data_IF_695792629104
#
_entry.id   IF_695792629104
#
_cell.length_a   1.000
_cell.length_b   1.000
_cell.length_c   1.000
_cell.angle_alpha   90.00
_cell.angle_beta   90.00
_cell.angle_gamma   90.00
#
_symmetry.space_group_name_H-M   'P 1'
#
loop_
_entity.id
_entity.type
_entity.pdbx_description
1 polymer ?
#
# COMPACT_ATOMS: atom_id res chain seq x y z
N UNK A 1 -0.08 -3.59 13.60
CA UNK A 1 -0.25 -4.91 14.59
C UNK A 1 -1.73 -5.57 13.48
N UNK A 2 -1.59 -6.86 13.30
CA UNK A 2 -2.58 -7.63 12.65
C UNK A 2 -3.90 -7.65 13.49
N UNK A 3 -4.99 -7.57 12.52
CA UNK A 3 -6.01 -7.92 13.10
C UNK A 3 -5.98 -9.11 13.61
N UNK A 4 -6.97 -9.96 14.49
CA UNK A 4 -7.25 -11.63 14.17
C UNK A 4 -7.59 -11.81 13.02
N UNK A 5 -7.32 -12.76 12.76
CA UNK A 5 -7.61 -13.51 11.30
C UNK A 5 -8.77 -14.36 11.29
N UNK A 6 -9.01 -15.10 12.34
CA UNK A 6 -10.44 -15.61 12.60
C UNK A 6 -9.86 -17.67 12.47
N UNK A 7 -10.79 -18.27 11.93
CA UNK A 7 -10.58 -19.79 11.56
C UNK A 7 -9.20 -20.06 10.32
N UNK A 8 -7.69 -19.76 10.97
CA UNK A 8 -7.12 -20.60 9.90
C UNK A 8 -6.16 -21.70 10.47
N UNK A 9 -5.02 -21.52 9.86
CA UNK A 9 -4.28 -22.43 9.80
C UNK A 9 -3.12 -22.05 11.39
N UNK A 10 -2.94 -21.53 11.54
CA UNK A 10 -2.18 -20.87 12.54
C UNK A 10 -2.83 -21.29 13.90
N UNK A 11 -3.80 -20.22 14.13
CA UNK A 11 -5.60 -20.68 14.98
C UNK A 11 -5.35 -21.60 15.16
N UNK A 12 -5.82 -22.61 14.55
CA UNK A 12 -5.88 -24.06 14.30
C UNK A 12 -4.79 -24.86 15.36
N UNK A 13 -3.69 -24.66 14.84
CA UNK A 13 -2.51 -25.59 15.21
C UNK A 13 -2.09 -24.64 16.56
N UNK A 14 -2.27 -23.37 17.33
CA UNK A 14 -2.65 -22.98 18.90
C UNK A 14 -3.61 -23.60 19.51
N UNK A 15 -5.03 -23.35 18.96
CA UNK A 15 -6.19 -24.24 19.57
C UNK A 15 -6.17 -25.78 19.58
N UNK A 16 -5.65 -26.41 18.93
CA UNK A 16 -5.34 -28.04 19.10
C UNK A 16 -3.96 -27.97 19.93
N UNK A 17 -2.99 -27.22 20.55
CA UNK A 17 -2.10 -26.87 21.02
C UNK A 17 -2.61 -26.92 22.72
N UNK A 18 -3.98 -25.79 23.01
CA UNK A 18 -4.40 -25.56 23.79
C UNK A 18 -5.59 -26.87 24.47
N UNK A 19 -6.41 -27.41 23.65
CA UNK A 19 -7.01 -28.67 23.71
C UNK A 19 -6.43 -29.71 24.11
N UNK A 20 -5.34 -30.33 23.38
CA UNK A 20 -3.94 -31.17 23.48
C UNK A 20 -3.58 -31.44 25.25
N UNK A 21 -3.85 -32.67 25.87
CA UNK A 21 -3.64 -33.25 27.52
C UNK A 21 -2.19 -33.39 27.09
N UNK A 22 -1.16 -33.12 26.11
CA UNK A 22 0.07 -33.32 25.79
C UNK A 22 1.02 -33.41 27.41
N UNK A 23 1.71 -33.81 27.52
CA UNK A 23 3.11 -33.27 28.68
C UNK A 23 3.97 -32.33 28.35
N UNK A 24 3.82 -31.82 27.21
CA UNK A 24 4.48 -30.66 26.56
C UNK A 24 3.87 -29.04 26.98
N UNK A 25 4.38 -28.72 27.99
CA UNK A 25 4.06 -27.07 28.16
C UNK A 25 3.44 -26.46 27.06
N UNK A 26 2.62 -25.56 26.89
CA UNK A 26 1.97 -24.80 25.64
C UNK A 26 3.17 -23.59 25.58
N UNK A 27 3.69 -23.39 26.64
CA UNK A 27 4.78 -22.04 25.96
C UNK A 27 5.71 -22.52 25.71
N UNK A 28 6.18 -23.82 25.45
CA UNK A 28 7.27 -24.45 24.71
C UNK A 28 7.26 -24.45 22.93
N UNK A 29 5.50 -25.01 22.97
CA UNK A 29 5.09 -24.42 21.48
C UNK A 29 4.59 -23.38 20.81
N UNK A 30 4.89 -22.06 21.62
CA UNK A 30 4.34 -20.89 21.24
C UNK A 30 5.13 -20.19 21.32
N UNK A 31 5.23 -19.29 19.97
CA UNK A 31 6.32 -18.24 20.23
C UNK A 31 6.17 -16.78 21.08
N UNK A 32 5.25 -17.20 22.04
CA UNK A 32 4.86 -16.01 23.05
C UNK A 32 4.34 -14.63 22.75
N UNK A 33 3.86 -13.73 23.82
CA UNK A 33 3.39 -12.51 23.45
C UNK A 33 4.36 -11.28 23.31
N UNK A 34 4.25 -10.33 22.55
CA UNK A 34 5.29 -9.21 22.77
C UNK A 34 4.09 -7.95 23.26
N UNK A 35 4.40 -7.21 24.32
CA UNK A 35 3.80 -5.83 24.76
C UNK A 35 4.46 -5.01 24.74
N UNK A 36 3.88 -3.77 23.99
CA UNK A 36 4.63 -2.37 24.12
C UNK A 36 3.71 -1.51 24.84
N UNK A 37 4.73 -1.01 26.30
CA UNK A 37 3.94 -0.35 26.96
C UNK A 37 4.74 1.41 27.35
N UNK A 38 4.13 2.10 27.92
CA UNK A 38 4.34 3.48 28.25
C UNK A 38 5.39 3.04 29.75
N UNK A 39 4.56 2.77 30.62
CA UNK A 39 5.25 2.15 31.91
C UNK A 39 5.13 0.91 31.87
N UNK A 40 5.77 -0.07 33.27
CA UNK A 40 5.85 -1.35 33.64
C UNK A 40 6.30 -1.09 35.06
N UNK A 41 5.39 -2.32 36.40
CA UNK A 41 6.15 -1.51 37.50
C UNK A 41 5.88 -3.21 38.25
N UNK A 42 6.81 -3.78 38.55
CA UNK A 42 6.68 -5.22 39.05
C UNK A 42 6.43 -4.66 40.53
N UNK A 43 5.11 -5.77 40.84
CA UNK A 43 5.05 -5.66 42.37
C UNK A 43 4.94 -7.19 42.67
N UNK A 44 6.04 -7.99 43.71
CA UNK A 44 6.07 -9.15 44.18
C UNK A 44 5.41 -10.13 42.43
N UNK A 45 4.73 -11.01 41.81
CA UNK A 45 4.65 -11.56 40.98
C UNK A 45 3.57 -10.92 40.18
N UNK A 46 3.05 -9.55 40.39
CA UNK A 46 2.07 -9.25 39.29
C UNK A 46 3.19 -7.72 38.56
N UNK A 47 2.95 -7.47 37.37
CA UNK A 47 3.07 -6.41 36.64
C UNK A 47 1.89 -5.63 36.42
N UNK A 48 1.74 -4.29 37.00
CA UNK A 48 0.95 -3.11 36.17
C UNK A 48 1.30 -2.74 35.19
N UNK A 49 1.10 -2.29 33.83
CA UNK A 49 1.47 -1.47 32.43
C UNK A 49 0.15 -0.42 32.34
N UNK A 50 0.56 0.09 31.79
CA UNK A 50 -0.19 1.52 31.41
C UNK A 50 0.33 1.56 29.92
N UNK A 51 -0.83 2.05 28.74
CA UNK A 51 -0.70 1.89 27.69
C UNK A 51 -0.08 0.72 26.64
N UNK A 52 -1.27 -0.27 27.17
CA UNK A 52 -0.80 -1.56 26.68
C UNK A 52 -0.89 -2.15 25.35
N UNK A 53 0.31 -1.73 24.31
CA UNK A 53 -0.17 -2.74 22.90
C UNK A 53 0.72 -4.13 22.28
N UNK A 54 -0.60 -5.00 22.10
CA UNK A 54 0.25 -6.19 21.26
C UNK A 54 0.87 -5.82 20.33
N UNK A 55 2.45 -5.90 20.26
CA UNK A 55 3.06 -5.90 19.27
C UNK A 55 3.13 -7.40 18.47
N UNK A 56 3.21 -8.14 19.03
CA UNK A 56 3.56 -9.42 18.59
C UNK A 56 2.53 -10.59 19.30
N UNK A 57 2.02 -11.39 18.72
CA UNK A 57 1.65 -12.74 19.28
C UNK A 57 0.07 -12.55 19.61
N UNK A 58 -0.65 -11.49 18.88
CA UNK A 58 -1.89 -11.13 18.87
C UNK A 58 -3.12 -12.72 18.53
N UNK A 59 -2.96 -12.89 17.73
CA UNK A 59 -3.23 -14.58 17.06
C UNK A 59 -3.49 -15.33 18.58
N UNK A 60 -2.20 -15.79 19.46
CA UNK A 60 -1.91 -16.27 20.43
C UNK A 60 -3.09 -16.04 21.39
N UNK A 61 -2.84 -14.33 22.06
CA UNK A 61 -3.97 -14.08 22.85
C UNK A 61 -5.23 -13.95 22.59
N UNK A 62 -5.94 -14.18 21.56
CA UNK A 62 -7.16 -14.07 20.82
C UNK A 62 -7.34 -15.55 20.86
N UNK A 63 -6.75 -16.52 20.64
CA UNK A 63 -7.09 -18.29 20.59
C UNK A 63 -6.84 -18.49 22.25
N UNK A 64 -6.33 -18.00 23.14
CA UNK A 64 -6.17 -18.38 24.42
C UNK A 64 -7.46 -17.73 25.25
N UNK A 65 -7.73 -16.38 24.27
CA UNK A 65 -9.21 -15.72 24.61
C UNK A 65 -10.43 -16.76 24.53
N UNK A 66 -10.56 -17.26 23.33
CA UNK A 66 -11.57 -17.96 22.90
C UNK A 66 -11.10 -19.30 23.35
N UNK A 67 -10.61 -20.27 23.83
CA UNK A 67 -10.34 -21.25 24.39
C UNK A 67 -11.16 -21.27 25.78
N UNK A 68 -10.50 -20.00 26.39
CA UNK A 68 -11.55 -19.79 27.89
C UNK A 68 -12.33 -19.70 28.23
N UNK A 69 -13.08 -18.48 26.65
CA UNK A 69 -14.04 -18.28 27.10
C UNK A 69 -15.27 -19.47 26.82
N UNK A 70 -14.93 -20.08 25.80
CA UNK A 70 -15.48 -21.63 25.64
C UNK A 70 -15.66 -22.39 26.76
N UNK A 71 -14.62 -22.43 27.76
CA UNK A 71 -15.24 -23.57 28.69
C UNK A 71 -13.80 -24.10 28.81
N UNK A 72 -12.53 -23.80 28.36
CA UNK A 72 -11.28 -23.59 28.69
C UNK A 72 -11.04 -24.46 30.21
N UNK A 73 -10.82 -24.83 31.27
CA UNK A 73 -10.44 -24.77 32.64
C UNK A 73 -8.95 -25.25 33.29
N UNK A 74 -8.34 -25.06 31.99
CA UNK A 74 -6.69 -25.86 33.05
C UNK A 74 -5.88 -24.45 32.87
N UNK A 75 -6.55 -23.33 32.62
CA UNK A 75 -5.54 -22.04 33.11
C UNK A 75 -4.46 -22.23 34.01
N UNK A 76 -4.91 -22.51 35.33
CA UNK A 76 -4.09 -22.14 36.25
C UNK A 76 -2.54 -23.24 35.70
N UNK A 77 -2.55 -24.37 35.17
CA UNK A 77 -1.52 -25.13 34.64
C UNK A 77 -0.76 -24.57 33.46
N UNK A 78 -1.39 -23.56 32.94
CA UNK A 78 -0.51 -23.12 31.43
C UNK A 78 0.21 -21.91 31.84
N UNK A 79 1.29 -21.98 30.87
CA UNK A 79 1.74 -20.57 30.76
C UNK A 79 2.21 -20.25 29.46
N UNK A 80 2.30 -18.69 29.15
CA UNK A 80 2.91 -17.92 27.70
C UNK A 80 3.56 -17.44 28.31
N UNK A 81 4.94 -17.28 27.24
CA UNK A 81 6.26 -15.95 27.50
C UNK A 81 5.40 -14.97 27.61
N UNK A 82 5.55 -13.78 27.68
CA UNK A 82 5.41 -12.13 27.77
C UNK A 82 6.73 -11.65 27.97
N UNK A 83 6.88 -10.86 26.85
CA UNK A 83 7.57 -10.05 26.66
C UNK A 83 7.36 -8.42 26.70
N UNK A 84 7.91 -7.59 27.73
CA UNK A 84 7.37 -6.35 28.14
C UNK A 84 8.62 -5.29 27.36
N UNK A 85 8.15 -4.40 27.03
CA UNK A 85 9.01 -3.65 26.20
C UNK A 85 8.50 -2.23 27.11
N UNK A 86 9.27 -1.50 27.85
CA UNK A 86 8.59 -0.05 28.01
C UNK A 86 9.37 0.97 27.06
N UNK A 87 8.18 1.86 26.58
CA UNK A 87 8.77 2.97 25.80
C UNK A 87 7.86 4.00 25.69
N UNK A 88 8.31 5.48 25.66
CA UNK A 88 7.29 6.51 25.28
C UNK A 88 7.69 7.11 23.91
N UNK A 89 8.44 6.89 23.75
CA UNK A 89 9.67 7.58 22.23
C UNK A 89 9.02 7.20 21.12
N UNK A 90 8.04 7.50 20.32
CA UNK A 90 7.34 7.71 18.72
C UNK A 90 8.44 6.54 18.50
N UNK A 91 9.62 7.39 17.72
CA UNK A 91 10.74 6.65 16.77
C UNK A 91 10.60 4.94 16.82
N UNK A 92 11.07 4.87 18.46
CA UNK A 92 11.41 3.83 18.88
C UNK A 92 10.54 2.78 19.07
N UNK A 93 9.14 3.53 19.44
CA UNK A 93 7.95 2.45 19.19
C UNK A 93 7.40 1.85 17.87
N UNK A 94 8.00 2.48 16.93
CA UNK A 94 7.35 2.39 15.35
C UNK A 94 8.50 1.71 15.02
N UNK A 95 9.53 1.52 15.63
CA UNK A 95 11.23 0.67 15.48
C UNK A 95 10.84 -0.81 15.82
N UNK A 96 10.58 -0.23 17.19
CA UNK A 96 10.20 -1.92 17.85
C UNK A 96 9.11 -2.67 17.07
N UNK A 97 7.96 -1.89 16.94
CA UNK A 97 6.75 -2.70 15.98
C UNK A 97 7.59 -3.36 14.16
N UNK A 98 7.90 -2.32 13.69
CA UNK A 98 8.37 -2.51 12.67
C UNK A 98 9.26 -4.21 12.89
N UNK A 99 10.35 -4.37 13.47
CA UNK A 99 11.12 -5.44 14.21
C UNK A 99 10.48 -7.02 14.41
N UNK A 100 9.17 -6.72 15.39
CA UNK A 100 8.33 -7.60 15.44
C UNK A 100 7.76 -8.12 14.98
N UNK A 101 7.38 -7.47 13.62
CA UNK A 101 6.68 -7.71 12.71
C UNK A 101 7.01 -8.10 11.24
N UNK A 102 8.59 -7.89 11.01
CA UNK A 102 8.98 -8.54 10.02
C UNK A 102 9.49 -9.90 9.86
N UNK A 103 8.74 -10.63 10.84
CA UNK A 103 8.86 -12.02 10.69
C UNK A 103 7.76 -12.91 9.98
N UNK A 104 6.54 -12.20 9.82
CA UNK A 104 5.61 -12.45 9.01
C UNK A 104 5.41 -11.00 7.95
N UNK A 105 5.19 -11.51 6.50
CA UNK A 105 4.78 -10.48 5.11
C UNK A 105 3.88 -9.69 5.56
N UNK A 106 3.37 -8.89 6.71
CA UNK A 106 2.67 -7.54 6.69
C UNK A 106 2.74 -6.54 5.55
N UNK A 107 1.86 -6.63 4.79
CA UNK A 107 1.74 -5.61 3.94
C UNK A 107 2.20 -4.49 4.39
N UNK A 108 3.57 -3.80 3.81
CA UNK A 108 3.79 -2.52 4.30
C UNK A 108 3.13 -1.12 4.43
N UNK A 109 1.87 -1.29 3.91
CA UNK A 109 0.71 -0.29 3.93
C UNK A 109 0.32 0.10 5.16
N UNK A 110 0.42 -1.74 5.96
CA UNK A 110 -0.72 -1.66 7.52
C UNK A 110 0.28 -0.94 8.21
N UNK A 111 1.82 -0.64 8.13
CA UNK A 111 2.43 0.38 9.45
C UNK A 111 2.13 2.10 8.68
N UNK A 112 1.21 2.15 8.18
CA UNK A 112 0.63 3.70 8.27
C UNK A 112 -0.81 3.32 8.80
N UNK A 113 -1.31 2.05 9.45
CA UNK A 113 -2.47 1.61 9.19
C UNK A 113 -3.22 2.54 10.38
N UNK A 114 -2.30 3.57 11.46
CA UNK A 114 -2.99 4.00 12.59
C UNK A 114 -2.54 5.56 12.18
N UNK A 115 -1.57 6.30 11.70
CA UNK A 115 -1.68 7.35 10.73
C UNK A 115 -3.57 7.86 10.74
N UNK A 116 -3.39 9.41 10.95
CA UNK A 116 -4.60 10.07 10.77
C UNK A 116 -5.52 10.09 9.71
N UNK A 117 -4.85 10.40 8.57
CA UNK A 117 -4.71 10.74 7.31
C UNK A 117 -5.41 9.51 6.81
N UNK A 118 -5.17 8.23 7.43
CA UNK A 118 -5.40 6.58 6.50
C UNK A 118 -7.04 6.58 7.77
N UNK A 119 -7.29 6.95 9.08
CA UNK A 119 -8.70 6.59 9.36
C UNK A 119 -9.00 7.28 8.50
N UNK A 120 -9.07 8.93 8.33
CA UNK A 120 -9.95 9.80 7.85
C UNK A 120 -10.53 9.53 6.69
N UNK A 121 -9.59 8.69 5.64
CA UNK A 121 -10.17 8.28 4.35
C UNK A 121 -10.75 7.27 4.50
N UNK A 122 -10.76 6.29 5.88
CA UNK A 122 -11.50 4.80 6.14
C UNK A 122 -12.94 5.38 6.04
N UNK A 123 -13.06 6.28 7.24
CA UNK A 123 -14.57 7.08 7.65
C UNK A 123 -15.28 7.85 6.32
N UNK A 124 -14.21 8.75 5.58
CA UNK A 124 -14.97 9.33 4.35
C UNK A 124 -15.82 7.95 3.51
N UNK A 125 -14.73 7.07 3.34
CA UNK A 125 -14.38 6.29 1.92
C UNK A 125 -16.25 5.57 2.55
N UNK A 126 -16.27 4.66 3.69
CA UNK A 126 -17.13 4.43 4.40
C UNK A 126 -18.77 4.77 4.47
N UNK A 127 -18.52 6.22 4.95
CA UNK A 127 -19.96 6.82 4.32
C UNK A 127 -20.50 6.98 2.82
N UNK A 128 -19.10 6.18 1.93
CA UNK A 128 -19.91 6.14 0.74
C UNK A 128 -19.84 4.76 0.13
N UNK A 129 -19.81 3.75 0.84
CA UNK A 129 -19.83 2.23 0.60
C UNK A 129 -18.76 1.89 0.39
N UNK A 130 -17.77 2.32 0.18
CA UNK A 130 -16.59 1.48 0.12
C UNK A 130 -15.79 1.76 0.85
N UNK A 131 -15.16 0.26 1.12
CA UNK A 131 -14.84 -0.45 2.19
C UNK A 131 -13.17 -0.02 1.82
N UNK A 132 -12.58 0.75 2.78
CA UNK A 132 -10.91 0.68 3.15
C UNK A 132 -10.27 0.45 3.83
N UNK A 133 -9.49 -0.57 3.16
CA UNK A 133 -8.64 -2.34 3.98
C UNK A 133 -7.06 -1.49 4.05
N UNK A 134 -6.94 0.05 5.36
CA UNK A 134 -5.67 0.02 5.55
C UNK A 134 -5.41 -0.78 7.13
N UNK A 135 -6.04 -1.70 7.09
CA UNK A 135 -5.37 -3.13 7.69
C UNK A 135 -5.51 -4.35 6.90
N UNK A 136 -4.35 -5.62 7.21
CA UNK A 136 -4.37 -6.42 6.52
C UNK A 136 -5.84 -7.33 6.60
N UNK A 137 -6.42 -7.41 5.65
CA UNK A 137 -8.18 -8.72 5.34
C UNK A 137 -8.92 -7.84 6.59
N UNK A 138 -8.99 -7.11 6.62
CA UNK A 138 -10.06 -6.66 7.93
C UNK A 138 -11.50 -6.92 6.93
N UNK A 139 -11.98 -5.95 6.07
CA UNK A 139 -12.71 -6.40 5.56
C UNK A 139 -13.05 -7.56 4.88
N UNK A 140 -12.24 -8.53 4.47
CA UNK A 140 -12.79 -9.71 3.74
C UNK A 140 -12.38 -10.52 4.73
N UNK A 141 -12.04 -10.66 5.98
CA UNK A 141 -12.14 -11.27 7.24
C UNK A 141 -14.13 -10.78 7.91
N UNK A 142 -14.42 -9.99 7.00
CA UNK A 142 -16.22 -9.74 7.82
C UNK A 142 -16.95 -9.98 6.58
N UNK A 143 -16.38 -10.63 5.36
CA UNK A 143 -17.25 -11.09 4.32
C UNK A 143 -17.48 -10.18 3.43
N UNK A 144 -16.91 -8.89 3.61
CA UNK A 144 -16.77 -7.93 2.46
C UNK A 144 -16.13 -8.27 1.01
N UNK A 145 -17.13 -8.58 0.29
CA UNK A 145 -16.82 -8.83 -1.43
C UNK A 145 -15.33 -7.94 -1.70
N UNK A 146 -14.39 -8.47 -2.12
CA UNK A 146 -12.92 -7.86 -2.38
C UNK A 146 -13.28 -6.92 -3.50
N UNK A 147 -14.50 -6.91 -4.13
CA UNK A 147 -14.18 -5.76 -5.18
C UNK A 147 -15.03 -4.91 -4.89
N UNK A 148 -15.69 -4.56 -3.09
CA UNK A 148 -15.99 -3.81 -2.55
C UNK A 148 -15.11 -2.84 -1.97
N UNK A 149 -13.69 -3.40 -1.84
CA UNK A 149 -12.54 -3.01 -1.01
C UNK A 149 -11.56 -2.47 -1.91
N UNK A 150 -10.99 -1.34 -1.11
CA UNK A 150 -10.02 -0.43 -1.71
C UNK A 150 -8.70 -0.64 -0.55
N UNK A 151 -7.58 -0.79 -1.35
CA UNK A 151 -6.42 -0.42 -0.11
C UNK A 151 -5.82 0.70 -0.31
N UNK A 152 -4.93 1.28 0.89
CA UNK A 152 -4.22 2.48 0.42
C UNK A 152 -3.22 2.61 -0.74
N UNK A 153 -2.63 1.05 -1.10
CA UNK A 153 -1.51 1.24 -2.54
C UNK A 153 -2.95 1.32 -3.64
N UNK A 154 -3.99 0.99 -4.01
CA UNK A 154 -4.76 0.78 -4.68
C UNK A 154 -5.37 2.56 -5.00
N UNK A 155 -5.07 2.99 -3.87
CA UNK A 155 -5.79 4.83 -3.39
C UNK A 155 -4.31 5.45 -4.34
N UNK A 156 -3.02 5.45 -4.14
CA UNK A 156 -2.31 5.44 -4.02
C UNK A 156 -1.95 5.60 -5.72
N UNK A 157 -2.17 4.44 -6.11
CA UNK A 157 -2.31 4.45 -7.54
C UNK A 157 -2.86 5.46 -8.32
N UNK A 158 -4.54 5.13 -8.13
CA UNK A 158 -5.24 6.89 -8.40
C UNK A 158 -4.89 7.73 -8.56
N UNK A 159 -4.38 8.29 -6.92
CA UNK A 159 -3.35 9.70 -7.05
C UNK A 159 -2.65 10.04 -7.69
N UNK A 160 -1.63 9.05 -8.05
CA UNK A 160 -0.44 8.99 -9.22
C UNK A 160 -0.80 9.00 -10.52
N UNK A 161 -1.81 8.90 -10.79
CA UNK A 161 -2.40 8.97 -12.00
C UNK A 161 -3.07 10.01 -12.03
N UNK A 162 -3.93 10.51 -11.30
CA UNK A 162 -4.85 11.63 -11.72
C UNK A 162 -4.76 12.45 -11.70
N UNK A 163 -3.93 12.87 -9.81
CA UNK A 163 -3.19 14.23 -9.63
C UNK A 163 -2.26 14.70 -9.93
N UNK A 164 -1.54 13.54 -10.19
CA UNK A 164 0.21 14.04 -10.13
C UNK A 164 0.56 13.23 -11.98
N UNK A 165 -0.39 12.82 -12.33
CA UNK A 165 -0.19 13.10 -13.99
C UNK A 165 1.10 12.24 -14.42
N UNK A 166 0.79 10.89 -13.70
CA UNK A 166 1.77 9.63 -13.59
C UNK A 166 1.72 8.46 -13.67
N UNK A 167 1.27 8.49 -14.34
CA UNK A 167 0.00 6.92 -14.99
C UNK A 167 1.23 5.75 -14.75
N UNK A 168 2.35 6.20 -15.58
CA UNK A 168 3.40 5.05 -15.79
C UNK A 168 4.14 4.51 -14.31
N UNK A 169 4.25 5.62 -13.16
CA UNK A 169 4.34 5.19 -11.92
C UNK A 169 3.45 4.40 -11.45
N UNK A 170 2.27 4.59 -10.99
CA UNK A 170 1.11 4.04 -10.87
C UNK A 170 0.75 2.57 -11.36
N UNK A 171 1.40 2.45 -13.04
CA UNK A 171 1.51 0.61 -13.17
C UNK A 171 3.10 0.28 -12.11
N UNK A 172 4.20 0.86 -11.95
CA UNK A 172 5.42 0.52 -11.33
C UNK A 172 5.35 0.96 -9.87
N UNK A 173 4.26 1.28 -9.18
CA UNK A 173 3.68 1.49 -7.93
C UNK A 173 3.80 0.55 -7.07
N UNK A 174 5.15 0.11 -6.08
CA UNK A 174 5.23 -1.13 -5.07
C UNK A 174 4.58 -0.73 -3.97
N UNK A 175 4.26 -1.40 -3.26
CA UNK A 175 3.79 -1.56 -1.66
C UNK A 175 5.57 -0.75 -0.77
N UNK A 176 6.59 -1.04 -1.25
CA UNK A 176 7.91 -0.58 -0.66
C UNK A 176 7.77 0.88 -0.66
N UNK A 177 7.28 1.50 -1.59
CA UNK A 177 6.97 3.05 -1.66
C UNK A 177 6.49 3.45 -0.05
N UNK A 178 5.33 2.81 0.53
CA UNK A 178 4.77 3.10 2.07
C UNK A 178 5.94 2.99 3.05
N UNK A 179 7.30 2.39 2.74
CA UNK A 179 8.12 2.40 3.76
C UNK A 179 9.11 3.45 3.72
N UNK A 180 9.21 4.57 2.67
CA UNK A 180 9.38 6.33 2.40
C UNK A 180 8.38 6.99 2.68
N UNK A 181 9.16 7.50 4.05
CA UNK A 181 7.78 8.21 4.73
C UNK A 181 8.09 9.95 3.15
N UNK A 182 9.06 10.25 2.51
CA UNK A 182 8.78 11.13 2.06
C UNK A 182 7.37 10.93 1.01
N UNK A 183 8.14 9.78 0.62
CA UNK A 183 7.09 9.22 -0.90
C UNK A 183 5.84 8.91 -0.21
N UNK A 184 5.60 8.33 0.60
CA UNK A 184 4.07 8.37 1.26
C UNK A 184 3.55 9.61 1.54
N UNK A 185 4.01 11.21 2.27
CA UNK A 185 3.86 12.14 2.46
C UNK A 185 2.96 13.46 1.25
N UNK A 186 3.90 12.46 0.42
CA UNK A 186 3.47 13.50 -1.01
C UNK A 186 2.22 12.99 -1.73
N UNK A 187 1.84 11.77 -1.21
CA UNK A 187 0.72 11.28 -1.86
C UNK A 187 -0.74 11.05 -0.26
N UNK A 188 -0.29 10.93 0.96
CA UNK A 188 -1.29 11.12 1.86
C UNK A 188 -0.68 11.58 2.97
N UNK A 189 -1.15 13.28 3.17
CA UNK A 189 -0.88 14.57 3.63
C UNK A 189 -1.71 15.19 3.66
N UNK A 190 -2.18 16.15 5.07
CA UNK A 190 -3.16 16.31 5.52
C UNK A 190 -3.82 17.37 4.98
N UNK A 191 -2.81 18.00 3.82
CA UNK A 191 -3.33 19.12 3.35
C UNK A 191 -4.06 18.95 1.76
N UNK A 192 -4.18 17.48 1.56
CA UNK A 192 -4.82 17.29 0.49
C UNK A 192 -6.75 16.91 1.00
N UNK A 193 -7.19 18.04 0.40
CA UNK A 193 -8.48 17.50 0.54
C UNK A 193 -9.08 16.46 0.85
N UNK A 194 -9.79 15.61 1.89
CA UNK A 194 -10.14 14.24 2.07
C UNK A 194 -11.36 14.13 1.24
N UNK A 195 -12.23 14.63 0.54
CA UNK A 195 -13.21 14.55 -0.30
C UNK A 195 -12.47 14.16 -1.91
N UNK A 196 -11.41 14.41 -1.95
CA UNK A 196 -10.67 14.10 -3.09
C UNK A 196 -10.47 12.26 -3.66
N UNK A 197 -10.63 12.06 -2.38
CA UNK A 197 -10.98 10.25 -2.54
C UNK A 197 -11.62 9.45 -2.22
N UNK A 198 -12.58 10.46 -1.81
CA UNK A 198 -14.26 9.64 -2.56
C UNK A 198 -14.72 10.10 -4.18
N UNK A 199 -13.93 10.07 -4.98
CA UNK A 199 -14.17 10.49 -6.44
C UNK A 199 -12.95 9.67 -7.59
N UNK A 200 -11.83 9.57 -6.69
CA UNK A 200 -10.29 8.67 -6.58
C UNK A 200 -11.13 7.00 -6.78
N UNK A 201 -11.19 7.26 -5.49
CA UNK A 201 -11.73 5.50 -5.26
C UNK A 201 -13.45 4.99 -6.37
N UNK A 202 -13.96 6.19 -6.85
CA UNK A 202 -14.82 5.92 -7.57
C UNK A 202 -14.69 5.65 -8.68
N UNK A 203 -14.00 6.58 -9.17
CA UNK A 203 -13.37 6.84 -10.79
C UNK A 203 -12.87 5.30 -11.50
N UNK A 204 -11.96 4.77 -9.93
CA UNK A 204 -10.90 3.13 -10.44
C UNK A 204 -12.05 2.22 -10.41
N UNK A 205 -12.71 2.02 -9.22
CA UNK A 205 -13.94 1.21 -9.39
C UNK A 205 -14.85 1.08 -10.69
N UNK A 206 -15.25 2.35 -10.94
CA UNK A 206 -15.79 2.25 -12.44
C UNK A 206 -14.81 1.76 -13.83
N UNK A 207 -14.00 2.25 -13.66
CA UNK A 207 -12.94 1.51 -14.67
C UNK A 207 -12.73 0.31 -14.31
N UNK A 208 -12.56 -0.23 -13.03
CA UNK A 208 -12.20 -1.41 -12.96
C UNK A 208 -13.35 -2.53 -13.07
N UNK A 209 -14.67 -1.94 -13.36
CA UNK A 209 -16.01 -3.15 -13.29
C UNK A 209 -15.61 -3.11 -14.82
N UNK A 210 -15.40 -2.74 -15.32
CA UNK A 210 -15.42 -2.36 -16.90
C UNK A 210 -14.36 -3.22 -17.47
N UNK A 211 -13.10 -3.18 -16.68
CA UNK A 211 -11.74 -3.72 -17.04
C UNK A 211 -11.13 -4.62 -16.65
N UNK A 212 -12.11 -5.45 -15.99
CA UNK A 212 -11.80 -6.64 -15.06
C UNK A 212 -10.35 -6.84 -14.66
N UNK A 213 -10.25 -7.54 -13.10
CA UNK A 213 -9.30 -7.78 -12.57
C UNK A 213 -9.78 -9.29 -12.53
N UNK A 214 -8.68 -9.98 -13.85
CA UNK A 214 -8.67 -11.22 -14.49
C UNK A 214 -7.97 -12.07 -12.92
N UNK A 215 -8.49 -12.31 -12.06
CA UNK A 215 -8.07 -13.12 -11.15
C UNK A 215 -8.24 -14.91 -11.70
N UNK A 216 -8.87 -15.06 -12.80
CA UNK A 216 -9.11 -16.08 -13.49
C UNK A 216 -7.88 -16.28 -14.84
N UNK A 217 -7.90 -17.54 -15.39
CA UNK A 217 -7.21 -17.46 -16.61
C UNK A 217 -7.07 -16.46 -17.42
N UNK A 218 -5.85 -15.94 -18.15
CA UNK A 218 -5.92 -15.25 -18.98
C UNK A 218 -6.25 -15.90 -20.20
N UNK A 219 -7.35 -15.27 -20.80
CA UNK A 219 -7.77 -16.09 -21.95
C UNK A 219 -7.08 -15.54 -23.36
N UNK A 220 -6.94 -14.46 -23.36
CA UNK A 220 -5.96 -13.76 -24.75
C UNK A 220 -5.07 -12.68 -24.04
N UNK A 221 -3.69 -12.46 -24.87
CA UNK A 221 -2.89 -11.76 -24.91
C UNK A 221 -2.98 -10.30 -24.48
N UNK A 222 -4.48 -9.98 -25.10
CA UNK A 222 -4.79 -8.52 -24.65
C UNK A 222 -5.53 -8.44 -23.47
N UNK A 223 -5.88 -9.07 -22.57
CA UNK A 223 -6.63 -9.65 -21.40
C UNK A 223 -5.10 -8.80 -20.83
N UNK A 224 -3.72 -9.66 -20.76
CA UNK A 224 -2.83 -9.06 -20.07
C UNK A 224 -2.49 -7.71 -19.94
N UNK A 225 -2.38 -6.70 -21.03
CA UNK A 225 -2.24 -5.61 -21.07
C UNK A 225 -3.61 -4.81 -20.07
N UNK A 226 -4.72 -5.08 -20.11
CA UNK A 226 -5.93 -4.80 -19.75
C UNK A 226 -5.92 -3.90 -18.27
N UNK A 227 -5.41 -4.44 -17.38
CA UNK A 227 -5.05 -4.53 -15.72
C UNK A 227 -4.12 -2.91 -15.92
N UNK A 228 -3.05 -3.05 -16.72
CA UNK A 228 -1.69 -2.06 -16.95
C UNK A 228 -2.31 -0.92 -17.40
N UNK A 229 -2.88 -0.94 -18.13
CA UNK A 229 -3.43 0.65 -18.86
C UNK A 229 -4.62 1.21 -18.29
N UNK A 230 -5.09 0.43 -17.19
CA UNK A 230 -6.07 1.07 -16.36
C UNK A 230 -5.63 2.11 -15.61
N UNK A 231 -4.64 2.97 -15.51
CA UNK A 231 -3.97 3.97 -14.51
C UNK A 231 -3.96 5.23 -16.02
N UNK A 232 -3.75 4.63 -17.29
CA UNK A 232 -4.24 5.49 -18.47
C UNK A 232 -5.70 6.05 -18.88
N UNK A 233 -6.26 4.86 -18.58
CA UNK A 233 -7.63 4.66 -19.05
C UNK A 233 -8.31 5.41 -17.94
N UNK A 234 -8.23 5.23 -16.74
CA UNK A 234 -8.74 6.46 -15.39
C UNK A 234 -8.55 7.87 -15.82
N UNK A 235 -6.42 8.47 -16.19
CA UNK A 235 -6.69 9.47 -16.22
C UNK A 235 -7.53 10.47 -17.68
N UNK A 236 -7.81 9.27 -18.76
CA UNK A 236 -8.31 9.76 -19.89
C UNK A 236 -9.76 9.87 -19.93
N UNK A 237 -10.41 9.23 -19.29
CA UNK A 237 -11.84 8.96 -18.40
C UNK A 237 -11.96 10.35 -18.23
N UNK A 238 -11.29 10.51 -16.94
CA UNK A 238 -11.44 11.62 -16.06
C UNK A 238 -11.39 13.18 -16.69
N UNK A 239 -10.29 13.44 -17.97
CA UNK A 239 -10.16 14.39 -18.80
C UNK A 239 -11.29 14.68 -19.34
N UNK A 240 -11.76 13.39 -20.05
CA UNK A 240 -12.83 13.81 -21.35
C UNK A 240 -14.08 14.81 -20.58
N UNK A 241 -14.36 14.20 -19.23
CA UNK A 241 -15.05 14.44 -18.15
C UNK A 241 -15.01 16.15 -17.88
N UNK A 242 -13.79 16.23 -17.55
CA UNK A 242 -13.10 18.03 -17.25
C UNK A 242 -13.34 18.82 -18.88
N UNK A 243 -12.79 18.20 -19.42
CA UNK A 243 -12.48 18.82 -20.96
C UNK A 243 -11.18 19.15 -21.19
N UNK A 244 -10.31 19.07 -20.38
CA UNK A 244 -8.73 19.17 -20.01
C UNK A 244 -8.06 18.08 -19.84
N UNK A 245 -6.66 17.87 -20.07
CA UNK A 245 -5.60 17.29 -19.33
C UNK A 245 -5.06 18.01 -18.24
N UNK A 246 -5.00 18.72 -18.14
CA UNK A 246 -4.69 20.05 -16.92
C UNK A 246 -5.53 19.88 -15.74
N UNK A 247 -6.31 19.37 -15.30
CA UNK A 247 -7.20 19.39 -14.34
C UNK A 247 -6.11 18.88 -13.12
N UNK A 248 -6.78 19.29 -12.04
CA UNK A 248 -6.11 19.18 -10.85
C UNK A 248 -7.25 18.58 -9.68
N UNK A 249 -6.75 18.94 -8.44
CA UNK A 249 -7.23 17.98 -7.51
C UNK A 249 -9.03 18.78 -6.82
N UNK A 250 -8.65 20.20 -7.09
CA UNK A 250 -10.53 20.10 -6.88
C UNK A 250 -10.70 20.48 -8.16
N UNK A 251 -10.99 20.06 -9.42
CA UNK A 251 -11.50 19.52 -10.83
C UNK A 251 -12.01 18.45 -10.52
N UNK A 252 -11.11 17.27 -9.63
CA UNK A 252 -11.57 15.98 -9.44
C UNK A 252 -12.58 16.17 -8.24
N UNK A 253 -12.71 16.95 -7.30
CA UNK A 253 -13.23 17.31 -6.06
C UNK A 253 -15.01 17.32 -6.72
N UNK A 254 -14.83 18.32 -7.51
CA UNK A 254 -15.81 19.03 -8.46
C UNK A 254 -16.71 18.10 -9.23
N UNK A 255 -16.03 17.16 -9.83
CA UNK A 255 -16.32 15.97 -10.76
C UNK A 255 -17.86 15.33 -10.73
N UNK A 256 -18.42 15.30 -11.04
CA UNK A 256 -19.71 14.37 -11.42
C UNK A 256 -19.04 13.08 -11.82
N UNK A 257 -19.24 12.04 -10.93
CA UNK A 257 -18.63 10.91 -11.66
C UNK A 257 -19.88 9.90 -11.89
N UNK A 258 -21.29 10.55 -12.34
CA UNK A 258 -22.43 9.18 -12.76
C UNK A 258 -21.94 9.70 -14.59
N UNK A 259 -21.34 10.65 -14.56
CA UNK A 259 -21.08 11.11 -15.97
C UNK A 259 -20.01 9.94 -16.40
N UNK A 260 -19.61 8.93 -15.79
CA UNK A 260 -18.52 8.53 -16.15
C UNK A 260 -19.39 6.82 -16.69
N UNK A 261 -19.89 6.55 -17.64
CA UNK A 261 -20.90 6.13 -18.45
C UNK A 261 -19.72 4.57 -18.27
N UNK A 262 -20.34 3.16 -18.35
CA UNK A 262 -20.02 2.04 -19.26
C UNK A 262 -18.88 2.35 -20.73
N UNK A 263 -20.02 3.11 -21.55
CA UNK A 263 -19.69 2.94 -22.92
C UNK A 263 -18.43 3.99 -23.46
N UNK A 264 -18.15 5.12 -22.23
CA UNK A 264 -17.17 5.96 -21.95
C UNK A 264 -15.40 4.92 -21.67
N UNK A 265 -15.89 4.44 -20.92
CA UNK A 265 -14.70 3.37 -20.41
C UNK A 265 -14.25 2.41 -21.75
N UNK A 266 -15.19 1.62 -21.82
CA UNK A 266 -15.25 0.90 -23.11
C UNK A 266 -14.36 1.52 -24.07
N UNK A 267 -14.71 2.52 -24.74
CA UNK A 267 -14.60 3.28 -25.65
C UNK A 267 -13.07 3.89 -25.66
N UNK A 268 -12.69 4.48 -24.21
CA UNK A 268 -11.12 5.08 -23.88
C UNK A 268 -10.15 3.68 -23.90
N UNK A 269 -10.85 2.51 -23.15
CA UNK A 269 -10.22 1.58 -23.15
C UNK A 269 -10.06 0.72 -24.45
N UNK A 270 -10.43 0.14 -25.44
CA UNK A 270 -10.24 -0.02 -26.61
C UNK A 270 -9.27 1.23 -27.18
N UNK A 271 -9.46 2.40 -27.46
CA UNK A 271 -8.85 3.06 -28.30
C UNK A 271 -7.18 3.15 -27.18
N UNK A 272 -7.03 2.68 -25.82
CA UNK A 272 -5.78 3.10 -25.08
C UNK A 272 -5.12 1.44 -25.88
N UNK A 273 -6.14 0.60 -25.74
CA UNK A 273 -5.32 -0.99 -26.42
C UNK A 273 -4.92 -0.63 -27.66
N UNK A 274 -5.61 -0.08 -28.88
CA UNK A 274 -5.40 0.01 -30.30
C UNK A 274 -3.84 1.19 -30.45
N UNK A 275 -3.91 2.19 -29.62
CA UNK A 275 -2.94 2.94 -29.68
C UNK A 275 -1.76 2.50 -29.21
N UNK A 276 -1.88 1.36 -28.11
CA UNK A 276 -0.63 0.78 -27.60
C UNK A 276 -0.04 -0.04 -28.53
N UNK A 277 -0.92 -0.80 -29.44
CA UNK A 277 -0.67 -2.11 -30.37
C UNK A 277 -0.15 -1.69 -31.54
N UNK A 278 -0.62 -0.28 -32.08
CA UNK A 278 -0.14 0.45 -33.38
C UNK A 278 1.43 1.36 -33.11
N UNK A 279 1.53 1.54 -31.07
CA UNK A 279 3.09 1.78 -31.63
C UNK A 279 4.14 0.83 -31.51
N UNK A 280 3.80 -0.83 -31.44
CA UNK A 280 4.30 -1.74 -31.05
C UNK A 280 4.89 -2.31 -29.93
N UNK A 281 4.06 -1.53 -28.81
CA UNK A 281 4.55 -1.63 -27.22
C UNK A 281 4.01 -3.33 -27.09
N UNK A 282 4.51 -4.20 -26.93
CA UNK A 282 4.60 -5.50 -26.48
C UNK A 282 5.00 -6.04 -25.58
N UNK A 283 4.96 -4.92 -24.24
CA UNK A 283 5.60 -5.48 -23.21
C UNK A 283 4.52 -4.53 -21.87
N UNK A 284 4.47 -5.21 -20.78
CA UNK A 284 3.89 -4.09 -19.64
C UNK A 284 4.62 -3.33 -19.06
N UNK A 285 6.31 -3.94 -19.51
CA UNK A 285 7.11 -2.86 -18.94
C UNK A 285 7.07 -1.45 -19.97
N UNK A 286 6.36 -1.31 -21.14
CA UNK A 286 6.39 0.21 -21.98
C UNK A 286 5.46 0.94 -21.16
N UNK A 287 4.27 0.27 -20.44
CA UNK A 287 3.86 1.40 -19.05
C UNK A 287 4.29 1.49 -18.17
N UNK A 288 5.70 1.12 -17.82
CA UNK A 288 6.61 1.97 -16.72
C UNK A 288 6.90 2.95 -17.46
N UNK A 289 7.20 2.94 -18.34
CA UNK A 289 8.12 3.81 -19.08
C UNK A 289 7.40 5.35 -19.19
N UNK A 290 8.13 6.42 -18.82
CA UNK A 290 6.96 7.44 -19.03
C UNK A 290 6.88 8.06 -20.80
N UNK A 291 8.29 8.03 -21.13
CA UNK A 291 8.17 8.07 -22.73
C UNK A 291 6.94 7.61 -23.67
N UNK A 292 6.88 6.33 -23.37
CA UNK A 292 5.79 5.14 -23.76
C UNK A 292 4.48 5.71 -23.47
N UNK A 293 4.64 6.15 -22.00
CA UNK A 293 3.13 6.64 -21.89
C UNK A 293 2.48 7.93 -22.22
N UNK A 294 3.30 8.99 -22.04
CA UNK A 294 3.39 9.76 -22.72
C UNK A 294 3.05 9.94 -24.10
N UNK A 295 3.67 9.30 -25.32
CA UNK A 295 3.18 8.97 -26.38
C UNK A 295 1.66 8.25 -26.72
N UNK A 296 1.47 7.17 -26.01
CA UNK A 296 -0.18 6.87 -25.98
C UNK A 296 -0.74 8.06 -25.34
N UNK A 297 -0.69 8.68 -24.62
CA UNK A 297 -1.69 9.74 -23.76
C UNK A 297 -1.70 10.84 -24.87
N UNK A 298 -0.48 11.47 -25.54
CA UNK A 298 -0.47 12.47 -26.65
C UNK A 298 -1.36 11.86 -27.91
N UNK A 299 -1.04 10.75 -28.06
CA UNK A 299 -2.40 10.73 -29.16
C UNK A 299 -4.05 10.24 -28.43
N UNK A 300 -3.73 9.65 -27.66
CA UNK A 300 -5.38 9.65 -26.81
C UNK A 300 -5.58 11.45 -27.20
N UNK A 301 -4.87 12.28 -26.55
CA UNK A 301 -5.51 13.74 -26.21
C UNK A 301 -5.49 14.29 -27.58
N UNK A 302 -5.11 13.67 -28.58
CA UNK A 302 -5.13 14.51 -30.19
C UNK A 302 -6.58 13.54 -30.64
N UNK A 303 -7.00 12.48 -30.56
CA UNK A 303 -8.01 11.66 -30.28
C UNK A 303 -9.42 11.90 -30.10
N UNK A 304 -9.61 12.26 -28.98
CA UNK A 304 -10.37 12.73 -28.18
C UNK A 304 -9.94 14.76 -27.64
N UNK A 305 -9.53 15.60 -28.61
CA UNK A 305 -9.46 16.58 -28.68
C UNK A 305 -8.99 17.40 -27.67
N UNK A 306 -8.39 16.84 -26.52
CA UNK A 306 -8.26 17.36 -25.06
C UNK A 306 -6.86 18.25 -25.16
N UNK A 307 -7.05 19.30 -24.65
CA UNK A 307 -6.11 20.27 -24.52
C UNK A 307 -5.45 19.87 -23.45
N UNK A 308 -3.95 20.90 -23.15
CA UNK A 308 -3.06 20.66 -21.66
C UNK A 308 -1.95 19.45 -21.94
N UNK A 309 -1.85 18.87 -22.69
CA UNK A 309 -0.74 17.78 -22.83
C UNK A 309 0.49 18.49 -22.33
N UNK A 310 0.46 19.41 -22.35
CA UNK A 310 2.08 19.92 -22.00
C UNK A 310 1.88 19.65 -19.94
N UNK A 311 0.67 19.75 -19.90
CA UNK A 311 0.38 19.35 -18.67
C UNK A 311 1.08 18.16 -17.69
N UNK A 312 0.89 16.75 -18.45
CA UNK A 312 1.20 16.06 -18.50
C UNK A 312 2.80 15.98 -19.10
N UNK A 313 3.45 16.57 -19.82
CA UNK A 313 4.50 16.82 -20.25
C UNK A 313 5.56 17.18 -19.31
N UNK A 314 5.33 18.38 -18.89
CA UNK A 314 6.17 19.01 -17.87
C UNK A 314 5.94 19.01 -16.37
N UNK A 315 5.81 17.31 -15.96
CA UNK A 315 5.34 17.07 -14.56
C UNK A 315 6.64 16.66 -14.72
N UNK A 316 7.30 17.01 -13.50
CA UNK A 316 8.46 16.16 -12.78
C UNK A 316 7.99 14.44 -12.24
N UNK A 317 8.71 14.39 -12.33
CA UNK A 317 8.61 12.47 -11.60
C UNK A 317 9.05 12.33 -10.30
N UNK A 318 8.38 13.21 -8.89
CA UNK A 318 9.34 13.32 -7.88
C UNK A 318 8.84 12.21 -7.26
N UNK A 319 8.09 11.35 -7.15
CA UNK A 319 8.04 9.66 -6.45
C UNK A 319 9.37 9.44 -6.36
N UNK A 320 10.21 9.21 -7.07
CA UNK A 320 11.45 8.40 -7.03
C UNK A 320 12.65 9.28 -7.26
N UNK A 321 12.39 10.54 -7.40
CA UNK A 321 13.60 11.76 -7.38
C UNK A 321 14.12 12.35 -6.22
N UNK A 322 13.68 11.61 -4.68
CA UNK A 322 13.74 12.02 -3.73
C UNK A 322 14.81 11.48 -2.31
N UNK A 323 16.06 10.90 -3.49
CA UNK A 323 17.56 11.85 -2.82
C UNK A 323 17.60 13.24 -3.20
N UNK A 324 17.15 13.89 -2.15
CA UNK A 324 17.59 15.40 -2.26
C UNK A 324 19.41 15.07 -1.80
N UNK A 325 19.74 14.81 -3.32
CA UNK A 325 21.42 14.95 -3.47
C UNK A 325 22.06 16.30 -2.45
N UNK A 326 21.94 16.51 -1.24
CA UNK A 326 22.13 17.30 -0.66
C UNK A 326 23.55 17.95 -0.90
N UNK A 327 24.27 18.81 -0.68
CA UNK A 327 25.99 18.90 -0.27
C UNK A 327 26.28 17.92 0.07
N UNK A 328 25.87 17.74 1.46
CA UNK A 328 26.24 16.91 2.64
C UNK A 328 26.51 15.24 1.72
N UNK A 329 25.62 15.26 1.49
CA UNK A 329 25.17 13.68 0.46
C UNK A 329 26.12 13.34 -0.80
N UNK A 330 26.70 14.59 -1.16
CA UNK A 330 27.63 14.88 -2.58
C UNK A 330 28.97 14.51 -1.96
N UNK A 331 29.24 14.98 -0.64
CA UNK A 331 30.74 15.38 -0.10
C UNK A 331 30.86 13.97 0.22
N UNK A 332 30.31 13.37 1.36
CA UNK A 332 30.07 11.67 1.86
C UNK A 332 30.69 10.65 0.50
N UNK A 333 29.46 11.17 -0.70
CA UNK A 333 29.48 10.39 -2.19
C UNK A 333 31.49 10.33 -2.57
N UNK A 334 31.80 11.87 -2.73
CA UNK A 334 33.17 12.10 -3.01
C UNK A 334 34.10 11.65 -1.90
N UNK A 335 33.93 11.41 -0.83
CA UNK A 335 34.65 10.57 0.10
C UNK A 335 34.73 9.06 0.33
N UNK A 336 34.13 8.93 -0.31
CA UNK A 336 33.78 7.43 -0.55
C UNK A 336 34.26 6.81 -2.00
N UNK A 337 34.86 7.80 -3.03
CA UNK A 337 35.62 7.23 -4.46
C UNK A 337 36.44 7.00 -4.24
N UNK A 338 37.42 6.33 -4.50
CA UNK A 338 38.89 5.93 -4.68
C UNK A 338 39.28 6.89 -5.84
N UNK A 339 40.68 7.28 -5.72
CA UNK A 339 41.42 7.53 -7.14
C UNK A 339 40.79 6.99 -7.91
N UNK A 340 40.75 7.87 -9.07
CA UNK A 340 40.87 7.21 -10.61
C UNK A 340 42.22 6.61 -11.21
N UNK A 341 41.75 5.59 -11.82
CA UNK A 341 40.59 4.98 -12.64
C UNK A 341 39.88 4.36 -11.80
N UNK A 342 38.44 4.77 -11.55
CA UNK A 342 37.22 3.79 -10.77
C UNK A 342 37.33 2.46 -10.94
N UNK A 343 37.10 1.76 -9.73
CA UNK A 343 37.15 0.05 -10.09
C UNK A 343 35.60 -0.30 -10.67
N UNK A 344 35.69 -1.23 -11.54
CA UNK A 344 34.44 -1.83 -12.21
C UNK A 344 33.03 -1.79 -11.34
N UNK A 345 32.22 -1.11 -10.97
CA UNK A 345 31.19 -1.69 -9.70
C UNK A 345 31.17 -0.90 -8.39
N UNK A 346 32.16 -0.02 -8.67
CA UNK A 346 32.62 0.84 -7.30
C UNK A 346 30.54 1.71 -6.97
N UNK A 347 30.13 1.97 -7.83
CA UNK A 347 28.59 2.97 -8.00
C UNK A 347 27.65 1.91 -6.77
N UNK A 348 28.09 0.33 -7.28
CA UNK A 348 27.22 -0.87 -6.07
C UNK A 348 27.76 -0.72 -5.13
N UNK A 349 29.06 -0.62 -4.74
CA UNK A 349 29.57 -0.72 -3.38
C UNK A 349 29.38 0.40 -2.72
N UNK A 350 29.16 1.71 -3.38
CA UNK A 350 29.22 2.91 -2.07
C UNK A 350 27.42 3.18 -2.57
N UNK A 351 26.69 2.78 -3.13
CA UNK A 351 25.23 2.49 -2.66
C UNK A 351 24.43 1.69 -1.89
N UNK A 352 25.50 0.74 -1.79
CA UNK A 352 24.81 -0.41 -1.13
C UNK A 352 25.54 0.40 0.65
N UNK A 353 27.02 0.42 1.12
CA UNK A 353 27.20 1.22 2.09
C UNK A 353 26.56 2.19 2.18
N UNK A 354 25.72 3.21 1.69
CA UNK A 354 25.23 4.45 1.79
C UNK A 354 23.24 3.93 1.94
N UNK A 355 23.42 2.87 1.88
CA UNK A 355 21.85 1.87 1.97
C UNK A 355 20.76 2.18 0.67
N UNK A 356 21.77 2.28 0.29
CA UNK A 356 21.16 2.90 -1.80
C UNK A 356 20.83 1.60 -2.19
N UNK A 357 19.30 1.18 -2.23
CA UNK A 357 19.33 0.00 -3.17
C UNK A 357 18.25 0.36 -3.88
N UNK A 358 19.36 -0.03 -5.09
CA UNK A 358 19.52 -0.07 -6.86
C UNK A 358 19.90 1.10 -7.59
N UNK A 359 21.11 1.27 -7.52
CA UNK A 359 21.95 2.03 -8.58
C UNK A 359 21.84 0.78 -9.84
N UNK A 360 20.96 0.86 -10.31
CA UNK A 360 20.84 0.39 -12.19
C UNK A 360 21.03 1.23 -13.00
#
# INVERSE_FOLDING_TARGET
VRDYLGNNRTNTDIMNTLEAQDKIDFWNLNNGITLLTSSATLYDDTIEAENIQIVNGLQTTNTIFNYFSNGGTDGAKRSVLVKIIVSTEPIVRKNIIQATNNQSVIPLYSLHATDKIQKDIEEILYKHNIYYERKDKLYQNRGVHIDDIVTPLYLAGGYTSLVLKLPHRAVSLKSKFMNNPIQYNKIFNEQIPISVWINIATILKRVDKITPNYKGTIKTSQDKYLRSVRPIVSLIVTAKIIGKLGFGTNDIIKLNTQLITNELIRDVTQNTIKVFNNNNLKSIRNLSSRQQTNLIIKELATHYQLPDFNAIERRRDFIYDDYQIDEEFIETVKEMLPAQPWPVGIHKTIASQLGCTNAK
#
